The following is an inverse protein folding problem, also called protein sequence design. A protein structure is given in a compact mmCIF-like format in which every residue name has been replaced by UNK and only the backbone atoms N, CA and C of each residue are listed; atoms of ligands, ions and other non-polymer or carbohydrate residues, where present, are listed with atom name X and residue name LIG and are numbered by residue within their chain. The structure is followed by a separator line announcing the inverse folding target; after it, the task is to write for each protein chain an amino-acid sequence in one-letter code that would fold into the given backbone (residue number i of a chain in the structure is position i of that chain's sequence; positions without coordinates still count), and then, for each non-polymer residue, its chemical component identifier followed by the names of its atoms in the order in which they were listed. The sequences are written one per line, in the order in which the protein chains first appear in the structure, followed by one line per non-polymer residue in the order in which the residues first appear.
data_IF_402582335440
#
_entry.id   IF_402582335440
#
_cell.length_a   1.000
_cell.length_b   1.000
_cell.length_c   1.000
_cell.angle_alpha   90.00
_cell.angle_beta   90.00
_cell.angle_gamma   90.00
#
_symmetry.space_group_name_H-M   'P 1'
#
loop_
_entity.id
_entity.type
_entity.pdbx_description
1 polymer ?
#
# COMPACT_ATOMS: atom_id res chain seq x y z
N UNK A 1 10.71 -46.36 3.41
CA UNK A 1 9.96 -47.00 4.91
C UNK A 1 10.35 -46.08 5.96
N UNK A 2 11.92 -45.76 5.93
CA UNK A 2 12.35 -44.85 7.09
C UNK A 2 11.60 -43.74 7.22
N UNK A 3 11.49 -43.03 6.12
CA UNK A 3 10.27 -41.68 6.40
C UNK A 3 9.20 -41.95 7.28
N UNK A 4 8.36 -43.00 6.85
CA UNK A 4 7.56 -43.46 7.77
C UNK A 4 7.09 -43.61 8.90
N UNK A 5 8.87 -44.43 9.53
CA UNK A 5 9.26 -44.32 10.60
C UNK A 5 9.53 -43.28 11.68
N UNK A 6 10.16 -42.63 10.94
CA UNK A 6 10.43 -40.67 11.47
C UNK A 6 8.85 -40.34 11.39
N UNK A 7 8.13 -40.50 10.48
CA UNK A 7 6.66 -39.74 11.29
C UNK A 7 5.67 -40.30 11.92
N UNK A 8 5.86 -41.58 12.18
CA UNK A 8 5.28 -42.18 13.62
C UNK A 8 5.92 -41.83 14.87
N UNK A 9 7.10 -41.45 14.94
CA UNK A 9 8.22 -40.98 16.14
C UNK A 9 7.56 -39.91 16.43
N UNK A 10 7.56 -38.69 15.23
CA UNK A 10 7.67 -37.48 15.30
C UNK A 10 5.41 -36.91 15.93
N UNK A 11 4.89 -37.68 15.45
CA UNK A 11 3.80 -37.96 15.68
C UNK A 11 3.26 -38.22 17.50
N UNK A 12 4.54 -39.77 18.20
CA UNK A 12 4.14 -40.23 18.88
C UNK A 12 4.80 -39.52 19.93
N UNK A 13 5.83 -38.37 19.40
CA UNK A 13 6.63 -37.42 20.74
C UNK A 13 5.74 -36.28 20.65
N UNK A 14 4.84 -36.24 19.68
CA UNK A 14 4.03 -34.95 19.88
C UNK A 14 3.02 -35.03 20.64
N UNK A 15 2.28 -36.36 20.80
CA UNK A 15 1.19 -36.75 21.46
C UNK A 15 1.77 -36.84 22.79
N UNK A 16 3.30 -37.42 23.06
CA UNK A 16 3.62 -37.64 24.67
C UNK A 16 3.81 -36.33 25.07
N UNK A 17 4.09 -35.39 24.47
CA UNK A 17 4.54 -33.97 25.08
C UNK A 17 3.51 -33.19 24.85
N UNK A 18 1.99 -33.46 24.27
CA UNK A 18 0.49 -32.38 24.71
C UNK A 18 0.03 -33.41 25.69
N UNK A 19 0.05 -35.12 25.56
CA UNK A 19 -0.62 -35.52 27.00
C UNK A 19 0.40 -34.80 28.86
N UNK A 20 1.75 -34.81 28.65
CA UNK A 20 2.79 -34.33 29.47
C UNK A 20 2.12 -32.61 30.19
N UNK A 21 1.73 -31.77 28.77
CA UNK A 21 0.90 -29.99 29.35
C UNK A 21 -0.23 -30.88 29.31
N UNK A 22 -1.41 -31.58 29.24
CA UNK A 22 -2.48 -32.05 30.19
C UNK A 22 -2.42 -32.55 31.63
N UNK A 23 -1.62 -33.13 32.13
CA UNK A 23 -1.50 -33.59 33.02
C UNK A 23 -0.55 -32.69 34.03
N UNK A 24 0.09 -31.66 33.61
CA UNK A 24 0.93 -30.50 34.15
C UNK A 24 0.03 -29.42 34.96
N UNK A 25 -1.08 -29.22 34.39
CA UNK A 25 -1.67 -28.18 34.65
C UNK A 25 -2.55 -28.48 36.52
N UNK A 26 -2.26 -27.97 37.35
CA UNK A 26 -2.42 -27.99 38.70
C UNK A 26 -4.03 -27.73 38.59
N UNK A 27 -4.88 -28.40 39.81
CA UNK A 27 -6.17 -28.55 39.39
C UNK A 27 -6.72 -27.28 40.47
N UNK A 28 -7.45 -26.20 39.46
CA UNK A 28 -8.01 -25.52 40.51
C UNK A 28 -8.73 -26.22 41.20
N UNK A 29 -9.10 -24.93 42.70
CA UNK A 29 -9.45 -25.55 43.92
C UNK A 29 -11.20 -25.62 43.41
N UNK A 30 -12.01 -25.68 42.14
CA UNK A 30 -12.95 -25.93 42.09
C UNK A 30 -12.86 -27.48 41.12
N UNK A 31 -11.72 -27.95 40.82
CA UNK A 31 -12.31 -29.62 40.51
C UNK A 31 -11.97 -30.24 41.74
N UNK A 32 -11.47 -30.09 42.68
CA UNK A 32 -11.25 -30.91 43.95
C UNK A 32 -12.37 -31.72 44.44
N UNK A 33 -13.44 -31.07 43.91
CA UNK A 33 -14.74 -32.23 44.72
C UNK A 33 -15.07 -33.04 43.21
N UNK A 34 -14.47 -33.05 42.13
CA UNK A 34 -15.15 -34.23 41.16
C UNK A 34 -14.07 -35.06 41.44
N UNK A 35 -12.84 -35.30 41.37
CA UNK A 35 -11.75 -36.07 41.25
C UNK A 35 -11.45 -37.03 42.68
N UNK A 36 -12.61 -37.16 43.40
CA UNK A 36 -12.03 -38.55 44.52
C UNK A 36 -12.94 -39.06 44.99
N UNK A 37 -13.16 -40.08 43.74
CA UNK A 37 -13.68 -41.49 44.27
C UNK A 37 -14.10 -42.01 42.85
N UNK A 38 -13.09 -42.61 42.62
CA UNK A 38 -13.12 -43.56 41.04
C UNK A 38 -14.75 -44.74 41.40
N UNK A 39 -15.45 -44.38 41.00
CA UNK A 39 -16.57 -45.03 41.11
C UNK A 39 -17.70 -44.80 39.99
N UNK A 40 -18.16 -45.56 39.22
CA UNK A 40 -19.80 -45.37 38.65
C UNK A 40 -20.65 -44.44 39.46
N UNK A 41 -21.33 -43.76 39.01
CA UNK A 41 -22.38 -42.72 39.05
C UNK A 41 -23.19 -42.87 37.74
N UNK A 42 -24.29 -44.36 38.58
CA UNK A 42 -25.86 -43.78 37.83
C UNK A 42 -26.72 -42.76 37.67
N UNK A 43 -26.97 -42.88 36.73
CA UNK A 43 -28.34 -41.44 36.21
C UNK A 43 -29.24 -40.76 38.28
N UNK A 44 -28.99 -40.07 38.31
CA UNK A 44 -30.20 -39.16 39.52
C UNK A 44 -29.43 -38.25 40.36
N UNK A 45 -30.96 -37.35 39.66
CA UNK A 45 -31.19 -36.12 39.88
C UNK A 45 -29.85 -35.18 40.31
N UNK A 46 -30.26 -34.37 39.26
CA UNK A 46 -29.76 -32.71 39.11
C UNK A 46 -30.96 -32.50 39.45
N UNK A 47 -31.67 -30.99 39.73
CA UNK A 47 -32.78 -30.04 39.62
C UNK A 47 -32.63 -29.66 38.30
N UNK A 48 -33.80 -29.52 37.69
CA UNK A 48 -34.09 -28.84 36.43
C UNK A 48 -33.35 -27.09 36.22
N UNK A 49 -32.83 -26.74 37.27
CA UNK A 49 -32.72 -25.25 37.89
C UNK A 49 -31.28 -25.06 37.77
N UNK A 50 -30.42 -26.62 37.92
CA UNK A 50 -28.97 -26.86 37.79
C UNK A 50 -28.66 -27.13 36.82
N UNK A 51 -29.41 -27.58 36.03
CA UNK A 51 -29.14 -28.02 34.28
C UNK A 51 -29.32 -26.77 33.47
N UNK A 52 -29.99 -25.73 33.75
CA UNK A 52 -30.02 -24.36 33.38
C UNK A 52 -28.67 -23.66 32.49
N UNK A 53 -27.93 -23.94 34.16
CA UNK A 53 -26.70 -23.23 34.50
C UNK A 53 -25.44 -23.47 33.38
N UNK A 54 -25.48 -24.69 33.47
CA UNK A 54 -24.27 -25.58 32.79
C UNK A 54 -24.28 -25.80 31.43
N UNK A 55 -25.97 -25.87 30.32
CA UNK A 55 -25.92 -25.45 29.20
C UNK A 55 -24.71 -24.87 28.00
N UNK A 56 -24.24 -23.66 28.52
CA UNK A 56 -23.37 -23.25 27.19
C UNK A 56 -21.91 -23.52 27.38
N UNK A 57 -21.68 -24.20 28.66
CA UNK A 57 -20.32 -25.10 28.72
C UNK A 57 -20.19 -26.18 28.23
N UNK A 58 -21.45 -27.20 28.45
CA UNK A 58 -21.34 -28.72 27.96
C UNK A 58 -21.86 -28.35 26.32
N UNK A 59 -22.74 -27.43 25.89
CA UNK A 59 -22.65 -27.03 24.25
C UNK A 59 -20.96 -27.12 23.54
N UNK A 60 -20.26 -26.02 24.52
CA UNK A 60 -19.40 -25.44 23.85
C UNK A 60 -17.98 -26.82 24.07
N UNK A 61 -18.02 -27.63 25.07
CA UNK A 61 -17.46 -28.84 25.27
C UNK A 61 -17.97 -30.00 24.21
N UNK A 62 -19.11 -30.36 23.56
CA UNK A 62 -19.57 -30.54 22.46
C UNK A 62 -19.22 -30.21 21.35
N UNK A 63 -19.15 -28.78 21.37
CA UNK A 63 -18.51 -28.70 19.68
C UNK A 63 -16.93 -28.94 19.79
N UNK A 64 -16.32 -28.59 21.01
CA UNK A 64 -15.13 -28.34 20.98
C UNK A 64 -14.91 -30.58 20.61
N UNK A 65 -15.08 -30.95 20.78
CA UNK A 65 -15.11 -32.37 21.11
C UNK A 65 -15.47 -33.01 19.39
N UNK A 66 -16.82 -32.77 18.95
CA UNK A 66 -17.14 -32.81 17.60
C UNK A 66 -16.19 -31.94 16.29
N UNK A 67 -15.36 -30.93 16.66
CA UNK A 67 -14.82 -30.32 15.90
C UNK A 67 -13.37 -31.36 15.87
N UNK A 68 -12.70 -31.53 16.86
CA UNK A 68 -11.78 -32.38 17.27
C UNK A 68 -11.71 -33.91 16.17
N UNK A 69 -13.01 -34.37 16.73
CA UNK A 69 -13.17 -35.63 15.84
C UNK A 69 -13.25 -35.76 14.38
N UNK A 70 -14.03 -34.85 13.83
CA UNK A 70 -13.70 -33.90 12.62
C UNK A 70 -12.15 -33.94 11.95
N UNK A 71 -11.18 -33.13 12.66
CA UNK A 71 -10.01 -33.19 12.38
C UNK A 71 -9.04 -34.24 12.14
N UNK A 72 -9.38 -35.23 13.25
CA UNK A 72 -8.87 -36.16 13.68
C UNK A 72 -9.01 -37.82 12.63
N UNK A 73 -9.77 -37.45 12.07
CA UNK A 73 -10.37 -38.57 11.03
C UNK A 73 -10.14 -37.74 9.56
N UNK A 74 -9.77 -36.86 9.30
CA UNK A 74 -9.23 -36.10 7.93
C UNK A 74 -8.12 -36.76 7.29
N UNK A 75 -7.79 -37.70 6.31
CA UNK A 75 -6.97 -38.42 5.84
C UNK A 75 -5.78 -36.80 5.33
N UNK A 76 -4.67 -36.85 5.52
CA UNK A 76 -3.27 -35.89 5.24
C UNK A 76 -3.70 -35.17 3.80
N UNK A 77 -3.87 -36.17 2.97
CA UNK A 77 -4.39 -35.43 1.83
C UNK A 77 -5.50 -34.62 1.53
N UNK A 78 -6.52 -34.97 2.69
CA UNK A 78 -7.63 -34.17 2.23
C UNK A 78 -7.98 -33.08 3.62
N UNK A 79 -6.90 -33.32 4.44
CA UNK A 79 -6.32 -31.62 5.58
C UNK A 79 -5.83 -30.41 4.75
N UNK A 80 -4.83 -31.35 3.73
CA UNK A 80 -4.24 -30.61 2.70
C UNK A 80 -4.71 -29.44 1.78
N UNK A 81 -6.02 -30.42 1.39
CA UNK A 81 -6.93 -29.76 0.72
C UNK A 81 -8.15 -28.64 1.31
N UNK A 82 -8.55 -28.86 2.65
CA UNK A 82 -9.00 -28.27 3.32
C UNK A 82 -8.58 -27.35 4.15
N UNK A 83 -7.33 -27.26 3.75
CA UNK A 83 -6.28 -25.96 4.61
C UNK A 83 -6.06 -25.15 3.32
N UNK A 84 -6.13 -25.53 1.95
CA UNK A 84 -5.40 -24.88 0.91
C UNK A 84 -6.88 -24.13 0.32
N UNK A 85 -8.21 -24.89 0.77
CA UNK A 85 -9.50 -24.25 0.22
C UNK A 85 -10.01 -22.82 1.91
N UNK A 86 -9.74 -22.93 2.78
CA UNK A 86 -9.48 -22.20 3.87
C UNK A 86 -8.60 -21.21 4.01
N UNK A 87 -7.10 -21.39 3.24
CA UNK A 87 -6.26 -20.23 3.49
C UNK A 87 -6.70 -18.88 2.11
N UNK A 88 -7.42 -19.69 1.25
CA UNK A 88 -7.88 -18.53 0.26
C UNK A 88 -9.14 -18.01 0.53
N UNK A 89 -9.71 -18.35 1.73
CA UNK A 89 -10.95 -17.08 2.18
C UNK A 89 -10.30 -16.59 4.10
N UNK A 90 -10.23 -15.33 3.71
CA UNK A 90 -9.70 -14.50 4.83
C UNK A 90 -10.44 -15.04 5.95
N UNK A 91 -11.90 -15.39 6.17
CA UNK A 91 -12.26 -15.72 7.57
C UNK A 91 -12.21 -16.99 7.80
N UNK A 92 -12.00 -17.83 6.72
CA UNK A 92 -11.52 -19.37 7.13
C UNK A 92 -10.30 -19.61 7.99
N UNK A 93 -9.17 -18.71 7.16
CA UNK A 93 -7.42 -18.32 8.05
C UNK A 93 -7.74 -18.01 9.30
N UNK A 94 -8.85 -16.60 9.73
CA UNK A 94 -8.92 -16.32 10.64
C UNK A 94 -10.21 -17.20 11.53
N UNK A 95 -10.59 -17.78 11.55
CA UNK A 95 -11.28 -19.35 11.99
C UNK A 95 -10.03 -20.28 12.03
N UNK A 96 -9.29 -20.48 11.57
CA UNK A 96 -7.86 -21.52 12.05
C UNK A 96 -6.58 -20.98 12.79
N UNK A 97 -6.55 -19.70 12.56
CA UNK A 97 -5.99 -19.02 13.38
C UNK A 97 -6.39 -19.17 14.97
N UNK A 98 -8.00 -18.63 14.90
CA UNK A 98 -8.57 -19.10 16.28
C UNK A 98 -8.49 -19.96 16.87
N UNK A 99 -8.79 -21.02 16.34
CA UNK A 99 -8.60 -22.69 16.62
C UNK A 99 -7.25 -22.64 16.93
N UNK A 100 -5.88 -22.57 16.45
CA UNK A 100 -4.98 -22.99 16.73
C UNK A 100 -4.48 -21.98 18.00
N UNK A 101 -4.99 -20.99 18.24
CA UNK A 101 -4.73 -20.08 19.39
C UNK A 101 -5.73 -20.58 20.52
N UNK A 102 -6.60 -20.95 20.18
CA UNK A 102 -8.25 -21.56 21.50
C UNK A 102 -7.17 -22.96 22.39
N UNK A 103 -5.82 -23.52 21.68
CA UNK A 103 -5.15 -24.46 22.41
C UNK A 103 -4.25 -23.91 22.82
N UNK A 104 -3.62 -22.66 23.13
CA UNK A 104 -2.87 -22.07 23.69
C UNK A 104 -3.55 -21.45 24.95
N UNK A 105 -4.47 -21.45 25.84
CA UNK A 105 -4.64 -20.99 26.74
C UNK A 105 -5.63 -19.88 26.87
N UNK A 106 -6.20 -19.58 27.92
CA UNK A 106 -7.33 -19.06 27.94
C UNK A 106 -7.57 -17.85 27.51
N UNK A 107 -7.38 -16.30 26.93
CA UNK A 107 -8.21 -15.30 27.50
C UNK A 107 -9.81 -15.07 26.25
N UNK A 108 -10.25 -14.67 27.16
CA UNK A 108 -12.08 -14.29 26.65
C UNK A 108 -11.82 -12.87 25.46
N UNK A 109 -10.98 -12.17 25.87
CA UNK A 109 -10.80 -10.94 25.13
C UNK A 109 -10.30 -11.03 23.65
N UNK A 110 -9.96 -12.27 23.73
CA UNK A 110 -9.71 -12.42 21.74
C UNK A 110 -10.84 -12.60 20.99
N UNK A 111 -12.40 -12.82 21.07
CA UNK A 111 -13.48 -13.57 20.90
C UNK A 111 -14.27 -12.10 20.39
N UNK A 112 -13.51 -11.01 21.43
CA UNK A 112 -14.64 -9.49 21.32
C UNK A 112 -13.67 -8.61 19.89
N UNK A 113 -12.39 -8.57 20.29
CA UNK A 113 -11.79 -8.06 19.15
C UNK A 113 -11.65 -8.36 18.03
N UNK A 114 -12.31 -9.64 17.43
CA UNK A 114 -12.32 -9.65 16.19
C UNK A 114 -13.08 -9.48 15.55
N UNK A 115 -14.59 -8.90 16.04
CA UNK A 115 -15.34 -8.40 15.84
C UNK A 115 -15.11 -6.65 15.58
N UNK A 116 -14.22 -6.03 15.89
CA UNK A 116 -14.49 -4.98 15.46
C UNK A 116 -13.27 -4.29 14.47
N UNK A 117 -13.36 -3.46 13.80
CA UNK A 117 -12.91 -2.64 12.56
C UNK A 117 -11.30 -2.53 12.52
N UNK A 118 -10.47 -3.26 11.72
CA UNK A 118 -9.54 -2.63 10.98
C UNK A 118 -9.29 -3.31 9.82
N UNK A 119 -10.19 -3.12 8.31
CA UNK A 119 -9.74 -4.32 7.23
C UNK A 119 -7.99 -4.00 7.10
N UNK A 120 -7.44 -2.80 7.09
CA UNK A 120 -6.18 -2.55 6.76
C UNK A 120 -5.14 -3.54 7.79
N UNK A 121 -5.60 -3.57 9.21
CA UNK A 121 -5.05 -4.53 9.73
C UNK A 121 -4.85 -5.90 9.99
N UNK A 122 -6.12 -6.47 9.85
CA UNK A 122 -6.44 -7.76 9.00
C UNK A 122 -5.69 -8.08 7.79
N UNK A 123 -5.71 -7.59 6.91
CA UNK A 123 -5.11 -7.55 5.84
C UNK A 123 -3.35 -7.62 5.80
N UNK A 124 -2.85 -6.58 6.36
CA UNK A 124 -1.18 -6.51 6.86
C UNK A 124 -0.80 -7.84 7.46
N UNK A 125 -1.98 -8.25 8.62
CA UNK A 125 -1.19 -9.80 9.59
C UNK A 125 -1.32 -10.77 8.28
N UNK A 126 -2.49 -10.95 8.08
CA UNK A 126 -2.80 -12.33 6.68
C UNK A 126 -1.61 -12.29 5.47
N UNK A 127 -1.09 -10.99 5.13
CA UNK A 127 -0.36 -10.98 3.98
C UNK A 127 1.37 -11.18 4.53
N UNK A 128 1.33 -10.81 6.08
CA UNK A 128 2.57 -11.39 6.26
C UNK A 128 3.06 -12.84 6.76
N UNK A 129 1.74 -13.04 7.19
CA UNK A 129 1.20 -14.71 7.40
C UNK A 129 1.53 -15.56 5.54
N UNK A 130 1.46 -15.06 4.98
CA UNK A 130 1.36 -15.69 3.42
C UNK A 130 2.49 -14.61 2.50
N UNK A 131 3.43 -14.15 2.88
CA UNK A 131 4.67 -13.69 2.69
C UNK A 131 6.03 -14.77 3.31
N UNK A 132 5.56 -15.22 4.37
CA UNK A 132 6.22 -16.31 5.34
C UNK A 132 6.13 -17.47 4.98
N UNK A 133 4.84 -17.45 3.76
CA UNK A 133 3.99 -19.02 3.19
C UNK A 133 4.48 -18.94 2.15
N UNK A 134 5.10 -17.78 0.93
CA UNK A 134 5.49 -17.96 -0.12
C UNK A 134 6.77 -17.96 -0.59
N UNK A 135 7.14 -19.51 -0.78
CA UNK A 135 8.54 -19.78 -2.21
C UNK A 135 8.93 -20.88 -1.22
N UNK A 136 9.19 -21.24 0.01
CA UNK A 136 10.37 -22.06 0.61
C UNK A 136 9.01 -22.84 1.86
N UNK A 137 8.83 -24.02 1.95
CA UNK A 137 7.66 -24.83 3.34
C UNK A 137 7.31 -24.38 3.82
N UNK A 138 5.81 -24.24 4.27
CA UNK A 138 4.98 -23.74 5.21
C UNK A 138 5.31 -24.69 6.42
N UNK A 139 5.84 -26.09 6.21
CA UNK A 139 6.78 -27.15 7.14
C UNK A 139 7.95 -26.19 7.73
N UNK A 140 8.41 -25.49 6.77
CA UNK A 140 9.66 -24.90 7.44
C UNK A 140 8.99 -23.48 8.21
N UNK A 141 8.20 -22.75 7.74
CA UNK A 141 7.69 -21.79 8.44
C UNK A 141 7.41 -22.01 9.84
N UNK A 142 6.26 -23.24 9.82
CA UNK A 142 5.43 -23.80 11.55
C UNK A 142 6.94 -24.59 12.33
N UNK A 143 7.83 -25.05 11.43
CA UNK A 143 9.29 -25.28 12.57
C UNK A 143 10.30 -23.87 12.81
N UNK A 144 9.76 -23.09 11.93
CA UNK A 144 10.74 -21.86 12.35
C UNK A 144 9.83 -20.81 13.88
N UNK A 145 8.86 -21.00 13.90
CA UNK A 145 7.69 -20.42 14.66
C UNK A 145 8.08 -21.26 16.08
N UNK A 146 8.09 -22.69 15.82
CA UNK A 146 8.15 -23.48 17.03
C UNK A 146 9.66 -24.07 17.08
N UNK A 147 10.64 -23.72 16.77
CA UNK A 147 12.01 -23.57 16.57
C UNK A 147 13.17 -22.45 16.89
N UNK A 148 12.68 -21.33 16.15
CA UNK A 148 13.56 -20.48 16.50
C UNK A 148 12.90 -19.79 17.31
N UNK A 149 13.25 -19.42 18.81
CA UNK A 149 13.12 -18.87 19.88
C UNK A 149 13.41 -17.14 19.69
N UNK A 150 14.18 -17.27 18.71
CA UNK A 150 14.37 -15.43 18.24
C UNK A 150 12.93 -14.82 17.45
N UNK A 151 12.36 -15.18 16.41
CA UNK A 151 11.21 -14.67 15.55
C UNK A 151 9.90 -14.50 16.83
N UNK A 152 9.46 -15.34 17.08
CA UNK A 152 8.65 -14.99 18.18
C UNK A 152 8.05 -14.48 19.17
N UNK A 153 9.02 -14.37 20.18
CA UNK A 153 8.67 -12.89 20.63
C UNK A 153 8.47 -11.75 19.93
N UNK A 154 9.13 -11.14 19.17
CA UNK A 154 9.24 -10.00 18.36
C UNK A 154 7.10 -10.32 17.54
N UNK A 155 7.33 -11.35 17.00
CA UNK A 155 5.64 -11.32 16.07
C UNK A 155 4.67 -11.51 17.06
N UNK A 156 4.96 -12.18 18.40
CA UNK A 156 4.15 -11.78 19.89
C UNK A 156 3.79 -10.81 19.99
N UNK A 157 5.02 -9.68 20.26
CA UNK A 157 4.57 -8.26 20.77
C UNK A 157 4.48 -7.35 19.60
N UNK A 158 4.40 -7.69 18.45
CA UNK A 158 3.86 -6.77 17.45
C UNK A 158 2.33 -7.73 17.44
N UNK A 159 1.93 -8.52 17.09
CA UNK A 159 0.73 -9.38 17.23
C UNK A 159 -0.25 -8.73 18.55
N UNK A 160 0.33 -8.72 19.82
CA UNK A 160 -0.23 -8.14 21.09
C UNK A 160 -0.75 -6.69 20.65
N UNK A 161 0.66 -5.93 20.02
CA UNK A 161 0.76 -4.25 20.36
C UNK A 161 -0.32 -4.19 19.00
N UNK A 162 -1.21 -4.98 17.76
CA UNK A 162 -1.77 -4.44 16.97
C UNK A 162 -3.16 -5.22 17.58
N UNK A 163 -3.29 -5.77 18.62
CA UNK A 163 -4.44 -6.07 19.43
C UNK A 163 -5.09 -4.71 20.37
N UNK A 164 -3.52 -4.39 21.03
CA UNK A 164 -3.78 -3.13 22.05
C UNK A 164 -3.98 -1.90 21.50
N UNK A 165 -2.93 -1.51 20.15
CA UNK A 165 -2.54 -0.42 19.68
C UNK A 165 -3.25 0.31 18.36
N UNK A 166 -4.13 0.83 17.73
CA UNK A 166 -4.49 1.12 16.90
C UNK A 166 -3.42 1.43 15.74
N UNK A 167 -2.79 0.91 14.43
CA UNK A 167 -2.28 1.43 13.93
C UNK A 167 -2.17 2.51 12.87
N UNK A 168 -1.41 3.58 14.33
CA UNK A 168 -0.96 5.25 13.21
C UNK A 168 -0.76 5.36 11.90
N UNK A 169 -1.64 6.53 10.66
CA UNK A 169 -1.13 6.10 9.57
C UNK A 169 -0.65 7.98 9.87
N UNK A 170 0.54 8.52 9.93
CA UNK A 170 1.22 9.45 9.64
C UNK A 170 1.34 10.29 8.22
N UNK A 171 -0.22 11.02 7.41
CA UNK A 171 0.29 11.91 6.53
C UNK A 171 1.41 12.09 6.22
N UNK A 172 2.02 12.57 4.97
CA UNK A 172 3.29 12.81 4.79
C UNK A 172 2.81 13.99 3.47
N UNK A 173 1.62 13.83 2.88
CA UNK A 173 1.25 14.67 2.09
C UNK A 173 0.37 14.30 1.26
N UNK A 174 -0.07 15.06 0.58
CA UNK A 174 -1.72 14.89 -0.36
C UNK A 174 -1.13 15.49 -1.98
N UNK A 175 -0.89 14.14 -2.95
CA UNK A 175 -1.07 14.55 -3.88
C UNK A 175 -2.36 15.37 -4.61
N UNK A 176 -2.84 15.49 -5.76
CA UNK A 176 -4.23 16.41 -6.31
C UNK A 176 -4.99 15.05 -6.15
N UNK A 177 -4.64 13.78 -6.39
CA UNK A 177 -5.79 12.97 -6.29
C UNK A 177 -5.06 11.77 -5.51
N UNK A 178 -4.34 11.76 -4.86
CA UNK A 178 -3.67 10.53 -4.16
C UNK A 178 -3.32 11.01 -2.33
N UNK A 179 -3.48 10.04 -1.98
CA UNK A 179 -3.13 10.61 -0.13
C UNK A 179 -1.32 9.80 -0.03
N UNK A 180 -0.57 10.22 0.42
CA UNK A 180 1.22 9.59 0.47
C UNK A 180 1.02 9.64 2.37
N UNK A 181 1.12 8.42 2.67
CA UNK A 181 1.38 7.66 4.61
C UNK A 181 2.18 7.26 4.46
N UNK A 182 2.93 7.30 6.00
CA UNK A 182 3.43 6.46 6.37
C UNK A 182 2.46 5.71 7.90
N UNK A 183 3.06 4.48 7.80
CA UNK A 183 2.80 3.76 9.16
C UNK A 183 3.91 3.86 10.08
N UNK A 184 2.85 4.87 11.36
CA UNK A 184 3.50 5.08 12.76
C UNK A 184 3.34 3.77 13.74
N UNK A 185 4.29 4.18 14.60
CA UNK A 185 3.16 3.37 15.89
C UNK A 185 4.68 2.25 16.73
N UNK A 186 4.17 1.90 17.89
CA UNK A 186 5.49 0.82 18.72
C UNK A 186 5.92 -0.22 17.92
N UNK A 187 5.23 -0.21 16.80
CA UNK A 187 5.73 -1.69 15.78
C UNK A 187 7.04 -1.11 15.93
N UNK A 188 8.28 -2.46 15.76
CA UNK A 188 9.25 -3.03 15.45
C UNK A 188 9.59 -2.29 13.50
N UNK A 189 8.81 -3.06 13.36
CA UNK A 189 8.39 -3.19 11.19
C UNK A 189 8.14 -1.48 11.34
N UNK A 190 7.15 -0.77 11.46
CA UNK A 190 7.19 0.21 11.40
C UNK A 190 7.87 1.40 11.70
N UNK A 191 8.29 1.38 12.93
CA UNK A 191 9.46 2.10 13.47
C UNK A 191 10.41 2.65 12.52
N UNK A 192 10.96 1.84 11.78
CA UNK A 192 11.94 1.85 10.84
C UNK A 192 11.97 1.55 9.01
N UNK A 193 10.19 1.38 8.93
CA UNK A 193 10.11 1.08 7.44
C UNK A 193 10.68 2.41 6.75
N UNK A 194 11.32 1.86 5.77
CA UNK A 194 11.63 2.82 4.21
C UNK A 194 10.76 2.85 3.59
N UNK A 195 9.20 2.79 3.79
CA UNK A 195 8.55 2.72 2.74
C UNK A 195 7.22 3.48 2.83
N UNK A 196 6.57 4.34 2.09
CA UNK A 196 6.01 5.18 2.01
C UNK A 196 4.88 4.54 0.87
N UNK A 197 3.52 4.74 1.28
CA UNK A 197 2.20 4.42 0.69
C UNK A 197 1.70 5.21 0.20
N UNK A 198 1.37 4.98 -1.08
CA UNK A 198 0.89 5.95 -1.76
C UNK A 198 -0.77 4.94 -2.21
N UNK A 199 -1.69 5.59 -1.67
CA UNK A 199 -3.12 5.06 -1.87
C UNK A 199 -3.62 5.50 -3.38
N UNK A 200 -3.49 4.14 -4.30
CA UNK A 200 -4.25 4.29 -5.29
C UNK A 200 -5.98 4.59 -5.61
N UNK A 201 -6.49 4.63 -6.46
CA UNK A 201 -7.42 4.59 -7.08
C UNK A 201 -8.52 3.19 -6.85
N UNK A 202 -9.97 2.70 -6.66
CA UNK A 202 -9.87 1.40 -6.59
C UNK A 202 -10.05 0.59 -7.65
N UNK A 203 -9.87 -0.58 -7.62
CA UNK A 203 -9.80 -1.11 -9.09
C UNK A 203 -11.00 -2.18 -8.95
N UNK A 204 -11.97 -2.27 -10.08
CA UNK A 204 -12.91 -3.03 -9.98
C UNK A 204 -12.74 -4.76 -9.66
N UNK A 205 -11.52 -5.20 -10.34
CA UNK A 205 -11.01 -6.89 -9.91
C UNK A 205 -9.31 -6.43 -10.06
N UNK A 206 -9.18 -8.04 -9.51
CA UNK A 206 -8.13 -8.15 -9.14
C UNK A 206 -7.26 -8.22 -10.37
N UNK A 207 -8.19 -8.43 -11.80
CA UNK A 207 -7.58 -8.85 -13.21
C UNK A 207 -7.07 -6.96 -13.61
N UNK A 208 -7.67 -6.50 -13.51
CA UNK A 208 -7.18 -5.22 -13.54
C UNK A 208 -6.11 -4.46 -12.99
N UNK A 209 -5.99 -4.93 -11.68
CA UNK A 209 -4.70 -4.85 -11.10
C UNK A 209 -3.34 -5.72 -11.27
N UNK A 210 -3.37 -6.73 -12.00
CA UNK A 210 -2.64 -7.49 -12.43
C UNK A 210 -1.68 -7.04 -14.02
N UNK A 211 -3.33 -6.49 -15.22
CA UNK A 211 -2.79 -5.46 -15.96
C UNK A 211 -2.12 -4.24 -15.68
N UNK A 212 -2.74 -3.36 -14.54
CA UNK A 212 -1.63 -2.49 -14.17
C UNK A 212 -0.47 -2.76 -13.71
N UNK A 213 -0.23 -3.79 -12.36
CA UNK A 213 1.51 -4.31 -11.82
C UNK A 213 2.04 -4.97 -13.54
N UNK A 214 1.47 -5.50 -14.33
CA UNK A 214 2.34 -5.62 -15.59
C UNK A 214 2.91 -4.38 -16.59
N UNK A 215 1.90 -3.30 -16.65
CA UNK A 215 1.95 -2.04 -17.34
C UNK A 215 3.09 -1.10 -16.38
N UNK A 216 2.89 -0.85 -15.17
CA UNK A 216 3.96 -0.53 -14.10
C UNK A 216 5.35 -1.03 -14.02
N UNK A 217 5.51 -2.30 -14.23
CA UNK A 217 7.14 -2.94 -14.31
C UNK A 217 7.45 -2.37 -15.73
N UNK A 218 6.61 -2.46 -16.55
CA UNK A 218 6.93 -2.27 -17.86
C UNK A 218 7.94 -0.43 -18.28
N UNK A 219 7.00 0.36 -17.81
CA UNK A 219 7.15 1.48 -17.60
C UNK A 219 8.03 1.96 -16.59
N UNK A 220 8.58 1.19 -15.59
CA UNK A 220 9.47 1.45 -14.50
C UNK A 220 11.09 1.10 -15.79
N UNK A 221 10.55 -0.32 -16.64
CA UNK A 221 11.97 -0.82 -17.09
C UNK A 221 11.95 0.39 -17.99
N UNK A 222 11.34 0.65 -18.95
CA UNK A 222 11.66 1.71 -19.94
C UNK A 222 12.39 2.83 -19.57
N UNK A 223 11.86 3.87 -18.27
CA UNK A 223 12.52 4.90 -17.55
C UNK A 223 13.61 4.52 -17.40
N UNK A 224 14.00 3.27 -16.49
CA UNK A 224 15.18 2.88 -15.98
C UNK A 224 16.48 2.82 -17.25
N UNK A 225 16.32 1.93 -17.98
CA UNK A 225 17.07 0.98 -18.67
C UNK A 225 17.45 2.05 -20.26
N UNK A 226 15.75 2.53 -20.49
CA UNK A 226 15.67 3.03 -22.18
C UNK A 226 16.37 4.81 -21.44
N UNK A 227 16.11 5.38 -20.71
CA UNK A 227 15.83 6.91 -20.49
C UNK A 227 16.90 7.04 -20.05
N UNK A 228 17.61 6.07 -18.98
CA UNK A 228 18.65 6.37 -17.64
C UNK A 228 18.03 7.17 -16.62
N UNK A 229 16.83 7.29 -16.50
CA UNK A 229 16.29 7.96 -15.00
C UNK A 229 16.73 6.97 -14.25
N UNK A 230 16.74 7.59 -12.72
CA UNK A 230 16.57 6.97 -11.61
C UNK A 230 15.35 7.36 -10.85
N UNK A 231 14.66 6.19 -10.37
CA UNK A 231 13.62 6.30 -9.50
C UNK A 231 13.88 4.96 -8.57
N UNK A 232 12.77 5.34 -7.70
CA UNK A 232 13.20 4.78 -6.33
C UNK A 232 12.48 3.56 -6.71
N UNK A 233 12.82 2.50 -5.20
CA UNK A 233 12.19 1.00 -5.81
C UNK A 233 10.73 1.62 -4.98
N UNK A 234 9.71 0.97 -6.08
CA UNK A 234 8.46 0.33 -5.76
C UNK A 234 7.54 -0.74 -5.98
N UNK A 235 6.83 -0.81 -5.09
CA UNK A 235 5.92 -2.06 -5.24
C UNK A 235 4.84 -1.80 -5.07
N UNK A 236 3.70 -2.97 -6.03
CA UNK A 236 2.34 -2.89 -5.96
C UNK A 236 1.74 -3.63 -4.74
N UNK A 237 1.22 -3.09 -4.11
CA UNK A 237 0.50 -3.86 -3.18
C UNK A 237 -1.31 -3.68 -3.43
N UNK A 238 -1.91 -4.69 -2.86
CA UNK A 238 -3.19 -4.76 -3.41
C UNK A 238 -3.94 -5.39 -2.13
N UNK A 239 -5.64 -4.99 -1.92
CA UNK A 239 -6.59 -6.12 -0.65
C UNK A 239 -7.43 -6.11 -1.64
N UNK A 240 -7.76 -7.35 -2.04
CA UNK A 240 -9.51 -7.80 -2.32
C UNK A 240 -10.46 -7.36 -1.14
N UNK A 241 -11.43 -6.35 -1.36
CA UNK A 241 -12.61 -6.56 -0.56
C UNK A 241 -13.92 -7.36 -0.63
N UNK A 242 -14.40 -7.82 0.58
CA UNK A 242 -15.78 -8.42 0.24
C UNK A 242 -16.81 -7.86 -1.17
N UNK A 243 -16.52 -7.19 -1.55
CA UNK A 243 -17.75 -7.00 -2.78
C UNK A 243 -16.95 -6.96 -3.88
N UNK A 244 -15.65 -7.80 -4.19
CA UNK A 244 -14.58 -7.94 -5.12
C UNK A 244 -13.88 -6.78 -5.94
N UNK A 245 -13.68 -5.63 -5.48
CA UNK A 245 -13.24 -4.35 -5.26
C UNK A 245 -11.82 -4.02 -4.60
N UNK A 246 -10.59 -3.91 -5.60
CA UNK A 246 -9.35 -3.97 -5.00
C UNK A 246 -8.73 -2.72 -4.30
N UNK A 247 -8.45 -2.22 -3.60
CA UNK A 247 -7.59 -1.26 -2.94
C UNK A 247 -6.26 -1.79 -3.28
N UNK A 248 -5.55 -0.67 -3.86
CA UNK A 248 -4.45 -0.52 -4.19
C UNK A 248 -3.47 0.18 -3.53
N UNK A 249 -2.16 -0.03 -3.05
CA UNK A 249 -1.28 0.72 -2.93
C UNK A 249 0.18 0.22 -4.00
N UNK A 250 0.98 2.11 -3.72
CA UNK A 250 2.21 2.08 -4.21
C UNK A 250 2.82 1.92 -3.16
N UNK A 251 4.17 1.16 -2.92
CA UNK A 251 4.90 1.45 -1.68
C UNK A 251 6.23 2.13 -2.12
N UNK A 252 6.55 3.08 -1.93
CA UNK A 252 7.45 3.60 -2.73
C UNK A 252 8.63 3.74 -1.48
N UNK A 253 9.95 3.52 -1.96
CA UNK A 253 10.93 3.62 -1.00
C UNK A 253 11.58 5.04 -0.81
N UNK A 254 11.45 5.51 0.42
CA UNK A 254 11.59 7.19 0.98
C UNK A 254 12.53 7.45 0.80
N UNK A 255 12.62 8.72 0.08
CA UNK A 255 13.78 9.18 -0.15
C UNK A 255 13.11 10.70 0.97
N UNK A 256 14.44 11.60 1.54
CA UNK A 256 15.04 12.42 2.35
C UNK A 256 13.89 13.76 1.78
N UNK A 257 12.86 14.01 2.77
CA UNK A 257 11.63 14.96 2.60
C UNK A 257 12.08 16.02 2.09
N UNK A 258 13.34 16.32 2.86
CA UNK A 258 13.51 17.96 2.69
C UNK A 258 14.17 18.19 1.56
N UNK A 259 14.49 16.78 0.58
CA UNK A 259 15.62 16.86 -0.38
C UNK A 259 14.61 16.84 -2.16
N UNK A 260 13.41 16.99 -1.48
CA UNK A 260 12.14 17.38 -2.82
C UNK A 260 12.13 18.07 -3.27
N UNK A 261 11.79 18.64 -4.49
CA UNK A 261 12.01 19.59 -5.32
C UNK A 261 11.57 20.77 -4.76
N UNK A 262 10.28 20.75 -4.47
CA UNK A 262 9.28 21.78 -3.64
C UNK A 262 9.62 21.84 -2.30
N UNK A 263 10.30 21.50 -2.05
CA UNK A 263 10.84 21.89 -0.42
C UNK A 263 12.55 22.36 -0.87
N UNK A 264 13.10 21.78 -1.43
CA UNK A 264 14.43 22.53 -1.52
C UNK A 264 14.21 23.95 -2.19
N UNK A 265 13.57 24.17 -3.00
CA UNK A 265 13.63 25.37 -3.93
C UNK A 265 13.42 26.92 -3.03
N UNK A 266 12.72 26.20 -2.21
CA UNK A 266 12.72 27.38 -0.68
C UNK A 266 13.90 27.72 -0.07
N UNK A 267 14.67 26.96 0.00
CA UNK A 267 15.96 27.42 0.40
C UNK A 267 16.75 27.66 -0.22
N UNK A 268 17.01 27.89 -1.72
CA UNK A 268 17.85 28.21 -3.11
C UNK A 268 17.59 29.76 -3.40
N UNK A 269 18.98 30.34 -3.61
CA UNK A 269 18.57 31.32 -4.36
C UNK A 269 18.74 31.66 -5.22
N UNK A 270 18.85 32.56 -6.49
CA UNK A 270 18.06 32.21 -7.86
C UNK A 270 19.29 31.76 -8.23
N UNK A 271 20.45 31.30 -8.19
CA UNK A 271 21.53 31.04 -9.30
C UNK A 271 21.38 29.31 -8.97
N UNK A 272 21.22 29.32 -7.23
CA UNK A 272 21.19 27.63 -7.63
C UNK A 272 19.68 26.93 -7.92
N UNK A 273 18.74 27.86 -7.64
CA UNK A 273 17.30 27.35 -8.18
C UNK A 273 17.16 27.35 -9.98
N UNK A 274 18.16 28.20 -10.46
CA UNK A 274 18.33 28.40 -12.34
C UNK A 274 18.88 26.76 -12.28
N UNK A 275 20.15 26.80 -11.38
CA UNK A 275 21.06 25.24 -11.58
C UNK A 275 20.00 23.68 -11.66
N UNK A 276 19.51 23.75 -10.31
CA UNK A 276 18.23 22.76 -10.44
C UNK A 276 17.29 22.71 -11.59
N UNK A 277 16.99 23.50 -12.01
CA UNK A 277 16.21 23.84 -12.58
C UNK A 277 16.61 23.21 -14.44
N UNK A 278 17.50 23.41 -14.55
CA UNK A 278 18.31 23.27 -15.74
C UNK A 278 18.83 21.42 -15.47
N UNK A 279 18.93 21.00 -14.25
CA UNK A 279 19.34 19.91 -14.03
C UNK A 279 17.94 19.02 -14.28
N UNK A 280 17.15 19.36 -14.14
CA UNK A 280 15.69 18.54 -14.23
C UNK A 280 15.32 18.74 -15.34
N UNK A 281 15.22 19.99 -16.39
CA UNK A 281 15.14 19.98 -17.77
C UNK A 281 16.03 19.02 -18.50
N UNK A 282 17.02 18.79 -18.01
CA UNK A 282 18.15 17.51 -18.97
C UNK A 282 17.95 16.75 -18.40
N UNK A 283 17.27 15.86 -17.50
CA UNK A 283 16.62 14.45 -17.09
C UNK A 283 15.49 14.37 -17.77
N UNK A 284 14.34 15.93 -17.79
CA UNK A 284 13.20 15.19 -18.65
C UNK A 284 13.30 15.33 -20.10
N UNK A 285 14.23 15.85 -21.15
CA UNK A 285 15.00 15.48 -21.99
C UNK A 285 15.24 14.26 -22.54
N UNK A 286 15.83 13.94 -21.59
CA UNK A 286 16.28 12.05 -21.78
C UNK A 286 15.08 11.56 -22.65
N UNK A 287 13.95 11.72 -21.87
CA UNK A 287 11.98 11.21 -22.35
C UNK A 287 11.89 11.52 -23.86
N UNK A 288 12.37 12.34 -24.54
CA UNK A 288 12.11 13.48 -25.32
C UNK A 288 13.19 13.05 -26.09
N UNK A 289 14.15 12.54 -26.16
CA UNK A 289 15.60 12.13 -27.22
C UNK A 289 15.08 10.58 -27.49
N UNK A 290 14.46 9.80 -26.07
CA UNK A 290 13.96 8.50 -26.68
C UNK A 290 12.96 8.61 -27.34
N UNK A 291 11.47 9.34 -27.18
CA UNK A 291 10.68 9.54 -28.28
C UNK A 291 11.16 9.96 -29.45
N UNK A 292 12.18 10.83 -29.68
CA UNK A 292 12.80 11.41 -31.31
C UNK A 292 13.03 10.07 -31.75
N UNK A 293 13.76 8.93 -31.06
CA UNK A 293 14.53 7.85 -31.74
C UNK A 293 13.60 6.84 -32.03
N UNK A 294 11.88 6.51 -31.75
CA UNK A 294 11.06 5.29 -31.40
C UNK A 294 9.88 6.10 -32.17
N UNK A 295 9.21 5.25 -33.21
CA UNK A 295 8.48 5.61 -33.96
C UNK A 295 6.77 5.08 -33.11
N UNK A 296 7.06 3.88 -32.65
CA UNK A 296 6.03 3.26 -32.23
C UNK A 296 5.73 3.22 -30.74
N UNK A 297 6.68 3.44 -29.97
CA UNK A 297 6.72 3.11 -28.55
C UNK A 297 7.15 5.25 -27.97
N UNK A 298 5.89 5.48 -27.53
CA UNK A 298 6.34 6.52 -26.69
C UNK A 298 6.29 6.85 -25.21
N UNK A 299 6.90 7.59 -24.27
CA UNK A 299 7.27 7.72 -23.05
C UNK A 299 6.74 8.90 -22.66
N UNK A 300 6.16 9.26 -21.58
CA UNK A 300 5.52 10.32 -20.74
C UNK A 300 6.16 10.50 -19.09
N UNK A 301 6.30 11.43 -18.90
CA UNK A 301 6.22 11.54 -17.30
C UNK A 301 5.96 13.18 -16.63
N UNK A 302 5.21 13.27 -15.40
CA UNK A 302 4.91 14.43 -14.83
C UNK A 302 5.66 14.84 -14.80
N UNK A 303 6.50 15.94 -15.37
CA UNK A 303 7.95 17.04 -14.86
C UNK A 303 7.57 17.84 -13.92
N UNK A 304 6.70 17.68 -12.70
CA UNK A 304 6.61 18.58 -11.71
C UNK A 304 7.74 18.71 -10.97
N UNK A 305 8.19 19.78 -10.59
CA UNK A 305 9.32 19.70 -9.24
C UNK A 305 9.39 19.02 -8.14
N UNK A 306 8.16 18.56 -7.87
CA UNK A 306 7.82 18.37 -6.50
C UNK A 306 7.85 16.57 -6.68
N UNK A 307 8.14 16.07 -7.80
CA UNK A 307 7.84 14.68 -8.23
C UNK A 307 9.69 14.20 -8.40
N UNK A 308 10.78 15.65 -8.00
CA UNK A 308 12.06 15.66 -8.37
C UNK A 308 12.22 15.63 -6.86
N UNK A 309 13.71 14.86 -6.36
CA UNK A 309 14.35 14.56 -5.32
C UNK A 309 16.02 14.61 -5.81
N UNK A 310 16.60 15.51 -4.70
CA UNK A 310 18.25 15.48 -4.57
C UNK A 310 18.26 13.35 -3.95
N UNK A 311 19.10 12.63 -4.27
CA UNK A 311 20.08 11.94 -3.98
C UNK A 311 20.20 12.21 -2.60
N UNK A 312 20.35 11.65 -1.90
CA UNK A 312 21.09 12.12 -0.58
C UNK A 312 22.47 11.86 -0.60
N UNK A 313 23.40 12.81 -0.35
CA UNK A 313 24.91 12.39 -0.68
C UNK A 313 25.56 12.49 1.09
N UNK A 314 24.71 12.69 2.40
CA UNK A 314 25.32 12.58 3.50
C UNK A 314 25.56 14.55 3.82
N UNK A 315 26.16 15.66 2.53
CA UNK A 315 26.46 16.14 2.88
C UNK A 315 25.49 17.82 3.43
N UNK A 316 25.62 18.36 4.52
CA UNK A 316 25.06 19.44 4.38
C UNK A 316 25.06 20.35 4.23
N UNK A 317 25.75 20.90 3.06
CA UNK A 317 26.40 22.18 2.40
C UNK A 317 25.38 21.90 0.48
N UNK A 318 24.07 23.30 1.12
CA UNK A 318 23.17 23.27 0.10
C UNK A 318 24.24 23.12 -1.91
N UNK A 319 25.25 23.26 -1.90
CA UNK A 319 26.05 23.75 -2.91
C UNK A 319 26.42 22.42 -3.66
N UNK A 320 26.80 21.18 -2.43
CA UNK A 320 27.00 19.99 -2.56
C UNK A 320 25.87 19.59 -3.05
N UNK A 321 24.46 19.49 -2.29
CA UNK A 321 23.45 18.86 -2.74
C UNK A 321 22.98 18.81 -4.00
N UNK A 322 22.73 20.30 -4.48
CA UNK A 322 22.57 20.74 -5.89
C UNK A 322 23.10 20.06 -7.26
N UNK A 323 24.74 19.37 -6.57
CA UNK A 323 24.80 18.60 -7.47
C UNK A 323 25.08 17.33 -7.53
N UNK A 324 23.97 16.67 -6.63
CA UNK A 324 23.75 15.00 -6.62
C UNK A 324 23.03 15.02 -7.73
N UNK A 325 23.13 13.42 -7.58
CA UNK A 325 22.22 13.09 -8.86
C UNK A 325 20.65 12.99 -8.57
N UNK A 326 20.16 13.19 -9.79
CA UNK A 326 18.18 13.30 -9.33
C UNK A 326 17.57 12.07 -9.13
N UNK A 327 16.47 12.12 -8.37
CA UNK A 327 15.42 11.04 -8.67
C UNK A 327 14.56 11.23 -9.06
N UNK A 328 13.29 10.42 -9.85
CA UNK A 328 12.21 10.95 -9.77
C UNK A 328 11.49 10.02 -9.45
N UNK A 329 10.26 10.56 -8.86
CA UNK A 329 9.18 10.04 -7.83
C UNK A 329 8.28 9.71 -8.52
N UNK A 330 7.22 10.24 -9.16
CA UNK A 330 5.65 10.10 -9.53
C UNK A 330 6.21 8.49 -10.73
N UNK A 331 6.10 7.81 -10.36
CA UNK A 331 5.99 6.56 -11.24
C UNK A 331 5.00 5.52 -11.35
N UNK A 332 3.44 6.17 -10.36
CA UNK A 332 2.58 5.31 -10.07
C UNK A 332 1.43 5.84 -11.01
N UNK A 333 1.80 6.68 -12.15
CA UNK A 333 0.80 6.97 -13.37
C UNK A 333 1.77 6.31 -14.38
N UNK A 334 1.93 5.38 -14.95
CA UNK A 334 2.77 4.81 -16.34
C UNK A 334 2.17 5.19 -17.19
N UNK A 335 2.58 6.46 -17.66
CA UNK A 335 2.16 7.39 -19.00
C UNK A 335 3.28 6.33 -20.22
N UNK A 336 2.85 6.12 -20.57
CA UNK A 336 3.56 4.75 -22.44
C UNK A 336 2.76 4.88 -23.50
N UNK A 337 2.38 4.64 -24.87
CA UNK A 337 1.96 4.79 -25.55
C UNK A 337 2.45 3.36 -26.74
N UNK A 338 1.99 2.76 -26.85
CA UNK A 338 2.39 1.77 -28.19
C UNK A 338 1.09 2.23 -29.57
N UNK A 339 2.33 2.29 -30.50
CA UNK A 339 1.35 2.36 -31.40
C UNK A 339 0.33 3.87 -31.39
N UNK A 340 0.88 4.78 -30.82
CA UNK A 340 -0.46 5.78 -30.03
C UNK A 340 -1.32 6.06 -29.34
N UNK A 341 -1.36 4.10 -28.63
CA UNK A 341 -2.13 3.95 -27.83
C UNK A 341 -1.71 3.87 -26.25
N UNK A 342 -2.48 4.61 -25.62
CA UNK A 342 -2.47 4.45 -24.01
C UNK A 342 -2.34 3.14 -23.28
N UNK A 343 -1.39 2.74 -23.02
CA UNK A 343 -1.23 1.32 -22.48
C UNK A 343 -2.14 1.12 -21.14
N UNK A 344 -1.80 2.84 -19.98
CA UNK A 344 -2.61 2.44 -18.75
C UNK A 344 -4.24 3.09 -19.44
N UNK A 345 -5.07 2.49 -18.66
CA UNK A 345 -6.37 2.90 -18.63
C UNK A 345 -6.90 3.96 -17.98
N UNK A 346 -6.80 5.49 -18.39
CA UNK A 346 -7.16 6.10 -17.50
C UNK A 346 -8.82 6.44 -16.79
N UNK A 347 -9.47 5.59 -17.20
CA UNK A 347 -10.69 5.92 -16.10
C UNK A 347 -10.51 4.71 -15.29
N UNK A 348 -9.28 4.36 -14.69
CA UNK A 348 -9.31 3.83 -13.08
C UNK A 348 -9.08 5.08 -12.51
N UNK A 349 -8.38 6.41 -13.00
CA UNK A 349 -7.97 7.59 -12.09
C UNK A 349 -9.48 8.43 -12.30
N UNK A 350 -10.01 8.33 -13.07
CA UNK A 350 -11.23 9.07 -13.32
C UNK A 350 -12.64 8.24 -12.22
N UNK A 351 -12.24 7.22 -11.51
CA UNK A 351 -12.92 6.73 -10.80
C UNK A 351 -13.09 7.61 -9.14
N UNK A 352 -12.22 8.22 -8.88
CA UNK A 352 -11.66 8.82 -8.06
C UNK A 352 -12.51 10.52 -8.37
N UNK A 353 -13.30 10.59 -9.59
CA UNK A 353 -13.80 11.69 -9.65
C UNK A 353 -15.59 11.57 -9.60
N UNK A 354 -16.06 12.98 -8.54
CA UNK A 354 -17.51 12.33 -8.95
C UNK A 354 -18.47 11.86 -10.06
N UNK A 355 -19.65 11.39 -9.55
CA UNK A 355 -19.95 10.25 -10.64
C UNK A 355 -20.13 11.36 -12.07
N UNK A 356 -20.66 12.72 -11.56
CA UNK A 356 -21.55 13.75 -12.35
C UNK A 356 -20.71 14.22 -12.83
N UNK A 357 -19.63 14.58 -12.62
CA UNK A 357 -17.91 14.84 -13.32
C UNK A 357 -17.35 14.18 -14.28
N UNK A 358 -17.45 13.03 -14.07
CA UNK A 358 -16.60 11.53 -14.91
C UNK A 358 -17.13 11.70 -16.58
N UNK A 359 -18.78 11.74 -16.99
CA UNK A 359 -18.78 12.02 -18.42
C UNK A 359 -18.14 13.27 -18.66
N UNK A 360 -18.41 14.32 -18.05
CA UNK A 360 -17.69 15.69 -18.66
C UNK A 360 -16.00 15.81 -18.71
N UNK A 361 -15.30 15.10 -17.37
CA UNK A 361 -13.79 14.77 -17.63
C UNK A 361 -13.40 14.26 -18.90
N UNK A 362 -14.51 12.92 -19.10
CA UNK A 362 -13.87 11.76 -20.10
C UNK A 362 -14.41 12.58 -21.53
N UNK A 363 -15.22 13.68 -21.62
CA UNK A 363 -15.75 13.81 -23.06
C UNK A 363 -14.49 14.84 -23.49
N UNK A 364 -14.29 16.11 -22.94
CA UNK A 364 -13.93 17.21 -22.78
C UNK A 364 -12.27 17.13 -22.57
N UNK A 365 -11.98 16.42 -21.09
CA UNK A 365 -10.78 16.39 -21.03
C UNK A 365 -9.22 15.43 -21.19
N UNK A 366 -9.81 14.05 -21.16
CA UNK A 366 -9.20 13.37 -20.75
C UNK A 366 -7.84 13.00 -21.85
N UNK A 367 -8.30 12.50 -23.00
CA UNK A 367 -6.89 12.38 -24.02
C UNK A 367 -6.19 13.76 -24.18
N UNK A 368 -7.21 15.23 -23.85
CA UNK A 368 -6.20 16.09 -24.37
C UNK A 368 -5.40 16.49 -23.09
N UNK A 369 -5.25 16.59 -21.37
CA UNK A 369 -4.93 16.11 -20.21
C UNK A 369 -3.74 15.41 -20.51
N UNK A 370 -3.70 14.14 -21.39
CA UNK A 370 -2.69 13.00 -21.24
C UNK A 370 -1.67 13.40 -22.61
N UNK A 371 -2.32 13.75 -23.23
CA UNK A 371 -1.17 14.39 -24.34
C UNK A 371 -0.10 14.99 -24.19
N UNK A 372 -0.55 16.42 -23.09
CA UNK A 372 0.16 17.53 -23.09
C UNK A 372 1.26 16.80 -21.77
N UNK A 373 1.26 15.22 -21.50
CA UNK A 373 2.75 15.04 -21.08
C UNK A 373 3.29 14.82 -21.93
N UNK A 374 3.17 13.90 -23.37
CA UNK A 374 4.14 13.77 -24.18
C UNK A 374 4.78 15.16 -25.08
N UNK A 375 4.27 16.25 -24.47
CA UNK A 375 4.18 17.07 -25.41
C UNK A 375 5.47 18.30 -24.44
N UNK A 376 6.65 17.85 -24.99
CA UNK A 376 7.81 18.45 -24.20
C UNK A 376 7.49 20.03 -23.85
N UNK A 377 6.87 21.17 -24.49
CA UNK A 377 6.94 22.27 -24.46
C UNK A 377 6.14 21.95 -22.90
N UNK A 378 5.18 21.98 -23.37
CA UNK A 378 3.87 22.19 -22.50
C UNK A 378 4.61 20.96 -20.78
N UNK A 379 5.01 20.25 -21.18
CA UNK A 379 6.06 19.70 -19.62
C UNK A 379 6.83 20.67 -19.41
N UNK A 380 7.64 21.29 -20.02
CA UNK A 380 8.59 22.58 -19.55
C UNK A 380 7.90 23.86 -19.09
N UNK A 381 6.53 23.92 -19.83
CA UNK A 381 5.69 24.83 -19.02
C UNK A 381 4.72 24.45 -17.95
N UNK A 382 4.83 23.63 -17.37
CA UNK A 382 3.91 22.68 -16.28
C UNK A 382 4.87 23.19 -15.23
N UNK A 383 6.39 22.77 -15.70
CA UNK A 383 7.45 22.75 -14.50
C UNK A 383 8.09 24.05 -14.41
N UNK A 384 7.80 25.09 -14.88
CA UNK A 384 7.80 26.54 -14.69
C UNK A 384 7.10 27.01 -13.25
N UNK A 385 5.70 26.92 -13.97
CA UNK A 385 4.38 27.04 -13.57
C UNK A 385 4.05 26.40 -12.18
N UNK A 386 5.17 25.27 -11.71
CA UNK A 386 4.75 24.92 -10.62
C UNK A 386 5.71 26.13 -9.75
N UNK A 387 6.82 27.15 -9.79
CA UNK A 387 7.42 27.66 -9.08
C UNK A 387 6.12 28.86 -8.71
N UNK A 388 5.07 29.11 -9.10
CA UNK A 388 4.03 30.08 -9.37
C UNK A 388 3.03 29.18 -8.34
N UNK A 389 2.87 28.02 -8.13
CA UNK A 389 2.07 27.08 -7.12
C UNK A 389 2.37 27.36 -6.01
N UNK A 390 4.35 27.17 -6.28
CA UNK A 390 4.78 27.15 -4.73
C UNK A 390 5.48 28.66 -4.09
N UNK A 391 4.59 29.95 -5.05
CA UNK A 391 4.15 31.10 -4.02
C UNK A 391 5.89 31.84 -4.56
N UNK A 392 6.93 31.03 -5.52
CA UNK A 392 8.01 31.67 -5.65
C UNK A 392 8.09 32.18 -6.97
N UNK A 393 7.41 33.27 -7.47
CA UNK A 393 6.84 34.09 -8.53
C UNK A 393 8.09 34.70 -9.70
N UNK A 394 9.24 35.15 -8.41
CA UNK A 394 10.58 35.60 -8.07
C UNK A 394 11.41 34.96 -9.52
N UNK A 395 11.47 33.81 -9.43
CA UNK A 395 11.97 32.67 -10.28
C UNK A 395 11.86 32.83 -11.26
N UNK A 396 10.40 33.14 -12.01
CA UNK A 396 9.59 32.76 -13.27
C UNK A 396 10.81 33.39 -14.84
N UNK A 397 11.27 34.87 -14.65
CA UNK A 397 11.92 35.46 -15.29
C UNK A 397 13.03 34.59 -15.84
N UNK A 398 13.91 34.13 -14.50
CA UNK A 398 15.07 33.58 -15.06
C UNK A 398 14.49 32.32 -15.79
N UNK A 399 13.65 31.30 -15.00
CA UNK A 399 13.45 30.55 -15.67
C UNK A 399 12.86 30.08 -17.42
N UNK A 400 12.41 31.07 -17.13
CA UNK A 400 11.93 31.34 -18.72
C UNK A 400 13.13 32.00 -19.73
N UNK A 401 13.47 32.15 -18.97
CA UNK A 401 15.19 32.61 -19.96
C UNK A 401 16.12 31.48 -20.17
N UNK A 402 16.21 30.59 -19.29
CA UNK A 402 17.68 29.52 -19.41
C UNK A 402 16.80 28.90 -20.17
N UNK A 403 15.25 28.50 -20.09
CA UNK A 403 14.53 27.55 -21.10
C UNK A 403 14.68 27.62 -22.21
N UNK A 404 14.39 29.09 -22.83
CA UNK A 404 14.89 29.65 -24.22
C UNK A 404 16.30 29.25 -24.54
N UNK A 405 17.14 29.81 -23.54
CA UNK A 405 18.51 29.79 -23.90
C UNK A 405 18.92 27.95 -24.23
N UNK A 406 18.17 26.87 -23.39
CA UNK A 406 18.05 25.68 -23.84
C UNK A 406 17.59 25.38 -25.18
N UNK A 407 16.33 25.73 -25.36
CA UNK A 407 15.74 25.92 -26.80
C UNK A 407 15.92 26.15 -28.12
N UNK A 408 16.95 27.74 -27.48
CA UNK A 408 18.19 27.91 -28.91
C UNK A 408 19.10 27.16 -28.69
N UNK A 409 19.85 26.60 -27.85
CA UNK A 409 21.01 26.20 -27.89
C UNK A 409 21.06 24.74 -27.88
N UNK A 410 21.20 24.20 -26.93
CA UNK A 410 21.68 22.46 -26.83
C UNK A 410 20.55 21.60 -27.48
N UNK A 411 19.12 22.38 -27.10
CA UNK A 411 18.26 21.34 -27.80
C UNK A 411 17.66 22.01 -29.14
N UNK A 412 18.53 23.11 -29.87
CA UNK A 412 17.83 23.61 -31.16
C UNK A 412 17.29 22.12 -31.85
N UNK A 413 17.51 21.22 -31.79
CA UNK A 413 17.15 19.94 -33.06
C UNK A 413 15.35 20.05 -32.27
N UNK A 414 15.41 20.19 -31.51
CA UNK A 414 13.80 20.01 -31.32
C UNK A 414 12.54 21.25 -31.80
N UNK A 415 13.23 22.21 -31.93
CA UNK A 415 12.89 23.49 -33.09
C UNK A 415 11.66 23.96 -32.37
N UNK A 416 11.61 24.11 -30.98
CA UNK A 416 10.85 24.50 -29.89
C UNK A 416 10.32 25.66 -30.54
N UNK A 417 9.28 26.61 -30.10
CA UNK A 417 9.16 28.29 -30.31
C UNK A 417 9.19 28.29 -28.37
N UNK A 418 9.79 29.78 -28.63
CA UNK A 418 10.28 30.58 -27.24
C UNK A 418 9.35 30.80 -26.35
N UNK A 419 9.28 30.56 -25.23
CA UNK A 419 8.18 31.13 -24.18
C UNK A 419 8.04 32.10 -23.46
N UNK A 420 7.33 32.41 -23.32
CA UNK A 420 7.17 34.03 -22.81
C UNK A 420 6.17 33.29 -21.15
N UNK A 421 6.79 34.52 -19.92
CA UNK A 421 6.16 34.42 -18.73
C UNK A 421 4.91 34.62 -18.84
N UNK A 422 3.91 35.41 -20.08
CA UNK A 422 2.59 35.40 -20.18
C UNK A 422 2.16 34.53 -20.09
N UNK A 423 2.63 32.83 -20.79
CA UNK A 423 1.95 31.69 -21.41
C UNK A 423 2.25 31.07 -19.95
N UNK A 424 3.24 31.27 -19.30
CA UNK A 424 3.43 30.35 -17.95
C UNK A 424 2.53 31.11 -16.81
N UNK A 425 2.14 32.32 -16.62
CA UNK A 425 1.29 32.24 -16.08
C UNK A 425 0.10 32.80 -16.42
N UNK A 426 -0.45 32.38 -17.47
CA UNK A 426 -1.98 31.90 -18.13
C UNK A 426 -1.96 30.00 -17.66
N UNK A 427 -1.23 29.71 -17.75
CA UNK A 427 -1.35 28.00 -17.86
C UNK A 427 -1.50 27.79 -16.31
N UNK A 428 -0.43 28.65 -15.56
CA UNK A 428 -0.87 28.59 -13.65
C UNK A 428 -2.28 28.88 -13.47
N UNK A 429 -3.22 29.84 -13.99
CA UNK A 429 -3.75 30.59 -13.69
C UNK A 429 -5.05 29.10 -14.20
N UNK A 430 -4.92 28.80 -15.58
CA UNK A 430 -5.65 27.75 -15.97
C UNK A 430 -5.99 26.69 -15.09
N UNK A 431 -4.56 26.12 -14.63
CA UNK A 431 -4.24 24.58 -13.60
C UNK A 431 -5.00 25.10 -12.71
N UNK A 432 -4.61 26.31 -11.58
CA UNK A 432 -4.71 26.70 -10.44
C UNK A 432 -6.59 26.59 -10.49
N UNK A 433 -7.20 27.27 -11.63
CA UNK A 433 -8.58 27.05 -11.63
C UNK A 433 -9.59 25.53 -11.25
N UNK A 434 -8.94 24.94 -12.63
CA UNK A 434 -9.30 23.75 -12.95
C UNK A 434 -9.23 22.58 -11.24
N UNK A 435 -7.73 22.69 -11.00
CA UNK A 435 -7.98 21.83 -9.80
C UNK A 435 -8.78 22.39 -8.31
N UNK A 436 -9.00 23.71 -8.14
CA UNK A 436 -9.55 24.73 -7.77
C UNK A 436 -11.26 24.01 -7.29
N UNK A 437 -11.94 23.95 -8.80
CA UNK A 437 -13.04 23.33 -9.36
C UNK A 437 -13.16 22.08 -9.12
N UNK A 438 -12.33 21.31 -9.36
CA UNK A 438 -12.14 19.78 -8.82
C UNK A 438 -12.32 19.29 -7.80
N UNK A 439 -11.32 19.74 -7.09
CA UNK A 439 -11.69 19.88 -5.23
C UNK A 439 -12.75 20.55 -4.40
N UNK A 440 -13.97 21.25 -5.40
CA UNK A 440 -14.73 21.75 -4.39
C UNK A 440 -15.42 20.39 -4.97
N UNK A 441 -15.68 20.02 -6.06
CA UNK A 441 -16.65 18.85 -6.24
C UNK A 441 -16.86 17.80 -5.72
N UNK A 442 -15.25 17.32 -5.49
CA UNK A 442 -14.96 16.21 -4.28
C UNK A 442 -15.66 16.48 -3.08
N UNK A 443 -15.54 17.68 -2.54
CA UNK A 443 -16.28 18.17 -1.33
C UNK A 443 -17.52 18.41 -1.51
N UNK A 444 -18.08 18.64 -2.40
CA UNK A 444 -19.80 18.78 -2.90
C UNK A 444 -20.20 16.98 -3.07
N UNK A 445 -19.35 15.94 -3.59
CA UNK A 445 -19.22 14.65 -3.65
C UNK A 445 -19.60 14.00 -2.73
N UNK A 446 -18.66 14.22 -1.66
CA UNK A 446 -18.31 13.58 -0.81
C UNK A 446 -19.72 13.91 0.41
N UNK A 447 -20.71 15.34 0.33
CA UNK A 447 -21.14 15.78 1.54
C UNK A 447 -22.82 15.03 0.82
N UNK A 448 -22.77 14.51 -0.74
CA UNK A 448 -23.89 13.95 -1.18
C UNK A 448 -23.50 12.61 -0.40
N UNK A 449 -22.92 11.50 -0.86
CA UNK A 449 -22.48 10.35 -0.11
C UNK A 449 -22.64 10.24 1.15
N UNK A 450 -22.45 11.03 1.88
CA UNK A 450 -22.24 10.67 3.49
C UNK A 450 -23.55 11.34 4.10
N UNK A 451 -23.35 12.43 3.80
CA UNK A 451 -25.23 13.41 4.42
C UNK A 451 -26.35 13.29 3.57
N UNK A 452 -26.30 12.82 2.34
CA UNK A 452 -27.94 12.55 1.70
C UNK A 452 -27.65 10.72 1.52
N UNK A 453 -27.13 10.22 1.23
CA UNK A 453 -27.02 8.60 0.88
C UNK A 453 -26.75 7.92 2.00
N UNK A 454 -26.27 8.34 3.05
CA UNK A 454 -25.44 8.07 4.37
C UNK A 454 -24.53 6.56 3.85
N UNK A 455 -23.84 6.84 2.93
CA UNK A 455 -22.59 5.93 3.02
C UNK A 455 -21.48 6.69 3.45
N UNK A 456 -20.53 5.81 3.13
CA UNK A 456 -19.14 5.68 3.37
C UNK A 456 -18.22 6.62 2.15
N UNK A 457 -17.92 7.31 1.92
CA UNK A 457 -16.91 8.10 1.22
C UNK A 457 -15.59 7.35 1.47
N UNK A 458 -15.08 6.76 0.30
CA UNK A 458 -14.21 5.72 0.38
C UNK A 458 -12.58 6.49 0.28
N UNK A 459 -12.94 7.87 -0.16
CA UNK A 459 -11.76 8.70 -0.89
C UNK A 459 -11.54 9.47 0.18
N UNK A 460 -10.03 9.60 0.34
CA UNK A 460 -9.49 10.96 1.37
C UNK A 460 -9.50 12.68 0.81
N UNK A 461 -10.09 13.47 1.33
CA UNK A 461 -9.55 14.89 1.00
C UNK A 461 -8.70 15.52 1.33
N UNK A 462 -8.34 16.17 0.45
CA UNK A 462 -7.34 16.92 0.83
C UNK A 462 -7.84 18.14 2.05
N UNK A 463 -6.86 18.71 3.24
CA UNK A 463 -7.28 20.05 4.27
C UNK A 463 -7.54 21.06 3.23
N UNK A 464 -7.29 21.91 3.90
CA UNK A 464 -7.08 23.55 3.23
C UNK A 464 -5.73 23.53 2.68
N UNK A 465 -5.50 23.74 1.18
CA UNK A 465 -4.24 23.81 0.49
C UNK A 465 -4.38 25.54 0.62
N UNK A 466 -3.17 26.36 0.96
CA UNK A 466 -2.79 27.70 0.14
C UNK A 466 -1.94 27.68 -0.56
N UNK A 467 -2.95 28.67 -1.65
CA UNK A 467 -2.48 28.93 -3.21
C UNK A 467 -2.27 29.74 -3.66
#
# INVERSE_FOLDING_TARGET
MEDIIQHYWLAADLKRRLLKLVDASPPSECCKKIFMHGRQISTGSLSPEEILKEEPVLRMIQQIIQVNDEILSINPAEFENFLRYRIQNPAATVRLLKIIFQGYGKQPALTTLLNQETIFLKDLLYNKLCEMISEENWRDFVRLLLNEQSLAPEFFKDYHALLKYPLELQILGYGEISTVMKPVGKFTQFKNTRWIYKRMPIFPSLEDVMKYRRIYREYRELLIQKCGLRVPEQKIWYVVRKNGTVSVYALQEMVNPDLIGHKIIHRLNPEQGRFLFNRVLHEIKKIWDFNQASEDLKIALDGQISNWALLDLSTENIENQIRADLIYLDTSTPLYRIDGKEQLDPEIFIKNSPSFLRTVIRLFFLQDVLDRYYDFRLVVIDLIANFYKEGLPQFIPYLVEDANRQFEGDFSELNLELLTEKEIKKYYKQDAFIWKFFQASRKIDKFIIEKIRHKRYEYRLPGKIKR
#
